data_IF_742166969586
#
_entry.id   IF_742166969586
#
_cell.length_a   1.000
_cell.length_b   1.000
_cell.length_c   1.000
_cell.angle_alpha   90.00
_cell.angle_beta   90.00
_cell.angle_gamma   90.00
#
_symmetry.space_group_name_H-M   'P 1'
#
loop_
_entity.id
_entity.type
_entity.pdbx_description
1 polymer ?
#
# COMPACT_ATOMS: atom_id res chain seq x y z
N UNK A 1 49.94 16.14 12.47
CA UNK A 1 48.47 16.90 12.30
C UNK A 1 47.50 16.91 11.33
N UNK A 2 48.06 16.80 10.66
CA UNK A 2 47.63 16.45 9.11
C UNK A 2 46.79 15.62 8.88
N UNK A 3 47.17 14.68 9.22
CA UNK A 3 46.09 13.18 9.43
C UNK A 3 44.89 13.07 10.26
N UNK A 4 45.51 13.92 11.48
CA UNK A 4 44.01 13.84 12.43
C UNK A 4 43.11 15.06 12.12
N UNK A 5 43.62 16.08 11.01
CA UNK A 5 42.75 16.97 10.64
C UNK A 5 42.01 16.53 9.45
N UNK A 6 42.37 15.45 8.87
CA UNK A 6 41.78 14.88 7.31
C UNK A 6 40.78 14.10 7.85
N UNK A 7 41.31 12.74 8.91
CA UNK A 7 40.40 12.68 9.69
C UNK A 7 39.26 12.60 9.98
N UNK A 8 38.90 14.18 11.38
CA UNK A 8 37.98 14.41 11.83
C UNK A 8 37.44 15.34 10.66
N UNK A 9 37.71 15.96 9.27
CA UNK A 9 36.78 15.89 8.49
C UNK A 9 35.94 15.37 7.68
N UNK A 10 36.82 14.21 7.30
CA UNK A 10 35.98 13.02 6.59
C UNK A 10 34.94 12.32 7.76
N UNK A 11 35.14 12.72 8.88
CA UNK A 11 33.66 11.80 9.51
C UNK A 11 33.03 12.75 9.89
N UNK A 12 33.04 14.02 9.97
CA UNK A 12 32.08 15.25 9.96
C UNK A 12 31.51 15.90 8.38
N UNK A 13 32.05 15.16 7.53
CA UNK A 13 31.17 15.24 5.91
C UNK A 13 30.42 14.00 5.80
N UNK A 14 30.92 12.88 6.73
CA UNK A 14 29.96 11.54 6.36
C UNK A 14 29.29 11.94 7.41
N UNK A 15 29.29 12.34 8.83
CA UNK A 15 27.91 12.64 9.22
C UNK A 15 26.71 13.36 8.92
N UNK A 16 27.08 14.45 8.16
CA UNK A 16 26.39 15.70 8.12
C UNK A 16 25.59 15.14 6.63
N UNK A 17 25.99 14.14 5.98
CA UNK A 17 25.71 13.89 4.55
C UNK A 17 25.02 12.41 4.72
N UNK A 18 25.13 11.87 5.94
CA UNK A 18 24.22 10.47 6.18
C UNK A 18 22.83 10.46 5.89
N UNK A 19 21.86 11.33 6.76
CA UNK A 19 20.55 11.81 6.23
C UNK A 19 20.58 12.20 4.67
N UNK A 20 21.17 12.64 4.24
CA UNK A 20 20.62 13.13 2.88
C UNK A 20 20.50 11.82 1.95
N UNK A 21 21.05 10.43 2.51
CA UNK A 21 21.05 9.66 2.13
C UNK A 21 20.16 8.16 2.36
N UNK A 22 19.65 8.68 3.23
CA UNK A 22 18.06 8.36 4.51
C UNK A 22 16.87 8.83 3.68
N UNK A 23 17.20 9.48 2.94
CA UNK A 23 15.33 10.36 2.41
C UNK A 23 14.88 9.42 1.61
N UNK A 24 13.73 9.23 1.99
CA UNK A 24 12.37 9.27 1.82
C UNK A 24 11.48 9.81 1.15
N UNK A 25 10.85 9.12 -0.40
CA UNK A 25 9.78 10.25 -0.82
C UNK A 25 8.65 9.52 -1.02
N UNK A 26 8.06 8.86 0.08
CA UNK A 26 6.28 8.39 0.48
C UNK A 26 5.78 9.19 1.32
N UNK A 27 4.97 9.94 0.73
CA UNK A 27 4.32 10.91 1.80
C UNK A 27 3.36 9.92 2.97
N UNK A 28 3.42 10.41 3.97
CA UNK A 28 2.84 9.50 5.22
C UNK A 28 1.92 10.41 5.59
N UNK A 29 1.79 11.56 5.29
CA UNK A 29 0.25 12.79 5.95
C UNK A 29 -0.67 12.82 5.21
N UNK A 30 -0.25 12.77 3.62
CA UNK A 30 -1.85 12.75 2.90
C UNK A 30 -1.83 10.86 2.29
N UNK A 31 -1.79 10.13 2.99
CA UNK A 31 -2.17 8.93 2.58
C UNK A 31 -3.53 8.36 1.97
N UNK A 32 -4.22 8.09 1.23
CA UNK A 32 -5.39 7.09 0.98
C UNK A 32 -5.34 6.10 1.91
N UNK A 33 -6.34 5.85 2.84
CA UNK A 33 -7.04 4.71 3.69
C UNK A 33 -8.71 4.41 2.96
N UNK A 34 -8.28 2.96 3.00
CA UNK A 34 -9.47 2.13 1.96
C UNK A 34 -9.88 0.89 3.71
N UNK A 35 -11.11 0.90 3.66
CA UNK A 35 -11.56 0.18 5.28
C UNK A 35 -12.76 -0.92 4.71
N UNK A 36 -12.75 -2.18 5.16
CA UNK A 36 -13.64 -2.97 4.60
C UNK A 36 -14.03 -3.88 5.53
N UNK A 37 -14.89 -5.09 5.52
CA UNK A 37 -14.81 -5.92 6.64
C UNK A 37 -14.36 -6.58 7.22
N UNK A 38 -13.41 -6.77 8.49
CA UNK A 38 -12.42 -7.26 9.38
C UNK A 38 -12.63 -8.52 9.10
N UNK A 39 -13.63 -9.21 9.96
CA UNK A 39 -13.88 -10.80 9.66
C UNK A 39 -14.06 -11.31 8.61
N UNK A 40 -13.96 -10.30 7.20
CA UNK A 40 -13.40 -11.22 6.02
C UNK A 40 -12.26 -11.07 5.47
N UNK A 41 -11.21 -10.63 6.30
CA UNK A 41 -9.69 -10.30 5.69
C UNK A 41 -10.05 -9.27 5.29
N UNK A 42 -10.31 -8.39 5.06
CA UNK A 42 -10.19 -7.46 4.04
C UNK A 42 -8.91 -6.62 4.24
N UNK A 43 -8.03 -6.10 2.70
CA UNK A 43 -7.03 -6.39 3.06
C UNK A 43 -5.45 -7.16 3.14
N UNK A 44 -6.01 -8.55 2.80
CA UNK A 44 -5.26 -9.96 3.07
C UNK A 44 -3.98 -9.91 2.22
N UNK A 45 -4.44 -9.18 0.61
CA UNK A 45 -3.84 -8.90 -0.70
C UNK A 45 -4.02 -8.08 -1.06
N UNK A 46 -3.51 -6.85 -1.60
CA UNK A 46 -3.93 -5.60 -2.23
C UNK A 46 -2.56 -5.60 -3.64
N UNK A 47 -3.40 -5.08 -4.42
CA UNK A 47 -2.67 -5.19 -5.93
C UNK A 47 -3.43 -3.85 -6.10
N UNK A 48 -2.32 -2.79 -6.97
CA UNK A 48 -2.64 -1.50 -7.73
C UNK A 48 -3.09 -2.09 -9.22
N UNK A 49 -3.54 -1.62 -9.69
CA UNK A 49 -4.64 -2.07 -11.11
C UNK A 49 -4.65 -0.56 -11.89
N UNK A 50 -4.50 -0.47 -12.96
CA UNK A 50 -4.85 0.58 -14.02
C UNK A 50 -4.99 -0.08 -15.29
N UNK A 51 -6.06 0.26 -15.78
CA UNK A 51 -6.87 0.22 -17.15
C UNK A 51 -7.77 1.19 -17.69
N UNK A 52 -8.52 1.13 -18.93
CA UNK A 52 -9.40 2.46 -19.74
C UNK A 52 -9.87 3.48 -18.82
N UNK A 53 -10.50 2.55 -17.82
CA UNK A 53 -11.58 3.30 -17.10
C UNK A 53 -11.20 3.92 -15.91
N UNK A 54 -9.89 3.65 -15.63
CA UNK A 54 -8.85 4.85 -14.09
C UNK A 54 -8.04 4.00 -13.42
N UNK A 55 -7.58 4.19 -12.29
CA UNK A 55 -6.52 3.81 -11.64
C UNK A 55 -7.22 3.22 -10.22
N UNK A 56 -7.14 2.08 -9.84
CA UNK A 56 -7.42 0.96 -8.83
C UNK A 56 -6.52 0.59 -7.86
N UNK A 57 -6.63 0.52 -6.25
CA UNK A 57 -6.43 -0.34 -5.48
C UNK A 57 -7.66 -1.60 -5.69
N UNK A 58 -7.16 -2.94 -5.91
CA UNK A 58 -7.47 -4.00 -5.60
C UNK A 58 -7.31 -5.05 -4.38
N UNK A 59 -8.73 -5.10 -3.94
CA UNK A 59 -8.14 -5.38 -2.22
C UNK A 59 -9.23 -6.80 -2.18
N UNK A 60 -8.17 -8.04 -1.68
CA UNK A 60 -8.58 -9.31 -1.75
C UNK A 60 -9.77 -9.47 0.07
N UNK A 61 -10.52 -9.95 0.20
CA UNK A 61 -10.82 -10.58 1.52
C UNK A 61 -11.24 -11.92 0.94
N UNK A 62 -10.58 -12.72 2.16
CA UNK A 62 -10.35 -14.33 1.36
C UNK A 62 -11.69 -15.04 2.70
N UNK A 63 -12.12 -14.24 3.41
CA UNK A 63 -13.38 -15.30 4.05
C UNK A 63 -14.47 -14.33 3.89
N UNK A 64 -14.79 -13.70 2.93
CA UNK A 64 -16.17 -13.07 2.87
C UNK A 64 -16.95 -14.35 2.17
N UNK A 65 -18.26 -14.14 2.36
CA UNK A 65 -19.36 -15.42 2.14
C UNK A 65 -20.01 -15.76 3.53
N UNK A 66 -20.94 -16.53 3.60
CA UNK A 66 -21.30 -17.55 4.48
C UNK A 66 -20.56 -18.36 4.99
N UNK A 67 -20.01 -18.78 6.59
CA UNK A 67 -19.32 -19.44 6.83
C UNK A 67 -18.71 -21.14 6.28
N UNK A 68 -19.77 -21.77 5.75
CA UNK A 68 -19.83 -23.16 5.20
C UNK A 68 -19.42 -23.04 3.79
N UNK A 69 -19.52 -21.66 2.92
CA UNK A 69 -19.19 -21.54 1.74
C UNK A 69 -18.52 -20.17 1.34
N UNK A 70 -17.21 -19.87 1.75
CA UNK A 70 -16.09 -19.34 1.95
C UNK A 70 -15.46 -18.99 0.40
N UNK A 71 -15.83 -18.32 -0.37
CA UNK A 71 -15.33 -18.16 -1.67
C UNK A 71 -14.20 -16.94 -1.45
N UNK A 72 -13.96 -16.32 -1.13
CA UNK A 72 -13.80 -14.61 -0.34
C UNK A 72 -14.37 -13.94 -2.14
N UNK A 73 -13.80 -12.25 -1.44
CA UNK A 73 -14.36 -11.35 -2.72
C UNK A 73 -13.19 -10.40 -2.83
N UNK A 74 -13.18 -10.17 -3.89
CA UNK A 74 -12.19 -8.96 -4.29
C UNK A 74 -12.94 -7.76 -4.46
N UNK A 75 -12.49 -6.21 -3.78
CA UNK A 75 -12.79 -5.27 -3.83
C UNK A 75 -12.04 -4.28 -4.61
N UNK A 76 -13.28 -3.67 -5.53
CA UNK A 76 -12.20 -2.51 -6.41
C UNK A 76 -12.28 -1.21 -5.36
N UNK A 77 -11.24 -0.34 -5.22
CA UNK A 77 -11.27 0.50 -4.38
C UNK A 77 -10.59 1.85 -5.77
N UNK A 78 -11.62 3.26 -5.37
CA UNK A 78 -10.69 4.09 -6.84
C UNK A 78 -9.97 4.68 -6.16
N UNK A 79 -8.99 5.29 -6.53
CA UNK A 79 -7.91 6.29 -6.71
C UNK A 79 -8.22 7.68 -7.11
N UNK A 80 -7.85 8.66 -6.70
CA UNK A 80 -8.05 9.80 -6.61
C UNK A 80 -9.29 10.76 -7.32
N UNK A 81 -10.97 9.81 -6.57
CA UNK A 81 -11.90 10.16 -7.09
C UNK A 81 -12.43 10.77 -6.13
N UNK A 82 -11.67 11.18 -4.69
CA UNK A 82 -12.39 12.11 -3.86
C UNK A 82 -13.51 11.38 -2.60
N UNK A 83 -13.64 10.19 -3.37
CA UNK A 83 -14.39 9.24 -2.61
C UNK A 83 -14.10 7.70 -2.76
N UNK A 84 -13.24 7.28 -1.62
CA UNK A 84 -12.58 6.21 -1.37
C UNK A 84 -13.44 4.78 -1.19
N UNK A 85 -14.62 4.82 -1.18
CA UNK A 85 -15.37 3.74 -0.90
C UNK A 85 -14.90 2.23 -1.85
N UNK A 86 -14.85 1.14 -1.06
CA UNK A 86 -14.22 0.24 -2.23
C UNK A 86 -15.84 -0.41 -2.53
N UNK A 87 -16.12 -1.01 -3.92
CA UNK A 87 -17.01 -1.45 -3.95
C UNK A 87 -16.37 -3.00 -4.41
N UNK A 88 -17.40 -3.69 -3.72
CA UNK A 88 -17.30 -5.10 -4.22
C UNK A 88 -17.25 -6.15 -5.76
N UNK A 89 -16.36 -6.50 -6.33
CA UNK A 89 -16.45 -6.94 -7.57
C UNK A 89 -17.42 -8.31 -8.03
N UNK A 90 -18.20 -7.72 -9.24
CA UNK A 90 -18.96 -9.14 -9.61
C UNK A 90 -17.98 -10.06 -9.91
N UNK A 91 -17.25 -11.19 -9.30
CA UNK A 91 -16.87 -12.65 -9.91
C UNK A 91 -17.62 -13.42 -10.61
N UNK A 92 -17.31 -13.98 -11.68
CA UNK A 92 -17.82 -15.16 -11.81
C UNK A 92 -18.05 -16.20 -11.00
N UNK A 93 -19.35 -16.75 -10.62
CA UNK A 93 -19.28 -18.16 -9.66
C UNK A 93 -18.47 -18.85 -10.79
N UNK A 94 -17.76 -19.58 -10.20
CA UNK A 94 -16.78 -20.60 -10.05
C UNK A 94 -18.06 -21.83 -10.24
N UNK A 95 -18.33 -22.62 -10.93
CA UNK A 95 -19.14 -23.66 -10.68
C UNK A 95 -18.42 -24.85 -9.88
N UNK A 96 -18.35 -24.57 -8.52
CA UNK A 96 -18.23 -25.82 -7.75
C UNK A 96 -19.07 -27.23 -7.65
#
# INVERSE_FOLDING_TARGET
MLGISHFTLTTAAVVVLLPCVLSFNVDQKNGLSFSGPLEDMFGYTVQQFENSEGKWVLIGSPLSGQPAKRTGDVYKCPVGMGDNTCVKLELPTSQM
#
